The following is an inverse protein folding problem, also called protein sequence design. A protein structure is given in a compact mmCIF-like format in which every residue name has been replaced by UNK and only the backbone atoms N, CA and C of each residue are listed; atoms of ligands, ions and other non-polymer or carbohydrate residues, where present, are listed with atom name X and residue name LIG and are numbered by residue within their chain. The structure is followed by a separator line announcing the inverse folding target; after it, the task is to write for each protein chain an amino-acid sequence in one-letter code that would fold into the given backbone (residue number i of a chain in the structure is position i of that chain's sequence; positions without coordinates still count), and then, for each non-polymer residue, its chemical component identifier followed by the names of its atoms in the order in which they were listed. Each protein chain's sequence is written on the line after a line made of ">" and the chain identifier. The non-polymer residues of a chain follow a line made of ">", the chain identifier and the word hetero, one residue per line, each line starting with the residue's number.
data_IF_234660714432
#
_entry.id   IF_234660714432
#
_cell.length_a   1.000
_cell.length_b   1.000
_cell.length_c   1.000
_cell.angle_alpha   90.00
_cell.angle_beta   90.00
_cell.angle_gamma   90.00
#
_symmetry.space_group_name_H-M   'P 1'
#
loop_
_entity.id
_entity.type
_entity.pdbx_description
1 polymer ?
#
# COMPACT_ATOMS: atom_id res chain seq x y z
N UNK A 1 1.89 30.48 -30.76
CA UNK A 1 2.14 29.62 -30.82
C UNK A 1 1.83 28.29 -29.23
N UNK A 2 0.85 27.50 -29.55
CA UNK A 2 0.09 27.20 -28.52
C UNK A 2 0.83 26.44 -28.23
N UNK A 3 1.00 26.21 -26.60
CA UNK A 3 1.62 25.32 -25.63
C UNK A 3 1.28 23.79 -26.33
N UNK A 4 -0.10 23.25 -26.41
CA UNK A 4 -0.26 22.36 -27.45
C UNK A 4 0.57 21.43 -28.63
N UNK A 5 1.23 22.78 -29.19
CA UNK A 5 2.30 22.46 -30.48
C UNK A 5 3.43 21.87 -29.79
N UNK A 6 3.88 22.58 -29.11
CA UNK A 6 5.11 21.74 -28.67
C UNK A 6 4.98 20.77 -27.49
N UNK A 7 4.04 19.92 -27.03
CA UNK A 7 3.43 18.92 -26.74
C UNK A 7 3.64 17.80 -27.59
N UNK A 8 2.94 18.09 -28.61
CA UNK A 8 2.97 17.37 -29.54
C UNK A 8 4.11 16.79 -30.40
N UNK A 9 5.19 17.89 -30.40
CA UNK A 9 6.48 18.12 -31.28
C UNK A 9 7.06 16.47 -30.47
N UNK A 10 7.44 17.22 -29.27
CA UNK A 10 8.32 16.36 -28.23
C UNK A 10 7.65 14.66 -28.29
N UNK A 11 6.53 14.47 -28.39
CA UNK A 11 5.96 12.93 -28.36
C UNK A 11 6.60 12.48 -29.59
N UNK A 12 7.21 12.81 -30.77
CA UNK A 12 7.62 12.30 -31.78
C UNK A 12 9.03 11.61 -32.04
N UNK A 13 9.74 12.19 -30.36
CA UNK A 13 10.90 12.06 -30.15
C UNK A 13 11.58 10.98 -29.47
N UNK A 14 10.39 10.64 -28.07
CA UNK A 14 10.81 9.56 -27.25
C UNK A 14 10.52 8.04 -27.75
N UNK A 15 11.77 7.33 -27.80
CA UNK A 15 11.49 6.06 -27.33
C UNK A 15 10.58 5.38 -26.57
N UNK A 16 9.99 4.41 -26.48
CA UNK A 16 9.07 3.76 -25.66
C UNK A 16 9.84 3.68 -24.33
N UNK A 17 9.45 4.05 -22.93
CA UNK A 17 10.27 3.62 -22.18
C UNK A 17 9.69 2.53 -21.45
N UNK A 18 10.40 1.37 -21.25
CA UNK A 18 9.78 0.12 -20.91
C UNK A 18 10.25 0.21 -19.00
N UNK A 19 9.34 -0.07 -18.40
CA UNK A 19 9.44 0.05 -16.55
C UNK A 19 8.79 -1.45 -16.60
N UNK A 20 9.60 -1.95 -15.48
CA UNK A 20 9.44 -3.27 -14.90
C UNK A 20 8.56 -2.87 -13.45
N UNK A 21 7.43 -3.08 -12.92
CA UNK A 21 7.05 -2.61 -11.77
C UNK A 21 6.89 -3.93 -11.24
N UNK A 22 7.42 -4.01 -10.08
CA UNK A 22 7.70 -5.21 -8.93
C UNK A 22 6.47 -4.46 -7.76
N UNK A 23 5.65 -5.92 -7.35
CA UNK A 23 4.35 -5.68 -6.34
C UNK A 23 3.36 -5.08 -7.03
N UNK A 24 2.83 -5.46 -7.87
CA UNK A 24 1.38 -4.91 -8.39
C UNK A 24 0.51 -6.07 -8.05
N UNK A 25 -0.36 -4.85 -7.40
CA UNK A 25 -1.41 -5.48 -6.54
C UNK A 25 -2.83 -5.43 -7.12
N UNK A 26 -2.91 -5.40 -8.55
CA UNK A 26 -4.22 -5.15 -9.03
C UNK A 26 -5.03 -6.66 -8.86
N UNK A 27 -4.57 -8.13 -8.60
CA UNK A 27 -5.85 -8.76 -8.28
C UNK A 27 -5.61 -9.22 -6.36
N UNK A 28 -5.42 -8.40 -5.79
CA UNK A 28 -5.28 -8.49 -4.27
C UNK A 28 -6.74 -8.18 -3.82
N UNK A 29 -6.89 -8.91 -2.70
CA UNK A 29 -7.84 -9.14 -2.04
C UNK A 29 -8.66 -7.37 -1.58
N UNK A 30 -7.39 -6.49 -0.99
CA UNK A 30 -7.73 -5.58 -0.38
C UNK A 30 -7.79 -4.06 -1.44
N UNK A 31 -9.09 -3.29 -1.21
CA UNK A 31 -9.24 -2.53 -2.14
C UNK A 31 -8.11 -1.56 -2.07
N UNK A 32 -7.39 -1.05 -0.30
CA UNK A 32 -6.62 -0.34 -0.46
C UNK A 32 -5.13 -0.46 -1.33
N UNK A 33 -5.10 -1.83 -1.48
CA UNK A 33 -3.33 -2.22 -2.13
C UNK A 33 -4.21 -2.43 -3.85
N UNK A 34 -5.06 -2.79 -4.42
CA UNK A 34 -6.07 -2.28 -5.31
C UNK A 34 -5.58 -0.76 -6.27
N UNK A 35 -6.41 -0.19 -4.79
CA UNK A 35 -6.15 1.62 -5.28
C UNK A 35 -4.71 2.12 -5.78
N UNK A 36 -4.18 1.80 -4.52
CA UNK A 36 -2.60 1.58 -4.71
C UNK A 36 -1.60 1.62 -6.16
N UNK A 37 -1.95 0.60 -6.87
CA UNK A 37 -1.60 0.21 -8.23
C UNK A 37 -1.81 1.05 -9.04
N UNK A 38 -3.71 0.93 -9.02
CA UNK A 38 -3.79 1.63 -9.68
C UNK A 38 -3.25 3.05 -10.25
N UNK A 39 -3.27 3.71 -8.57
CA UNK A 39 -3.14 5.37 -9.04
C UNK A 39 -1.48 4.96 -9.72
N UNK A 40 -0.80 4.43 -9.42
CA UNK A 40 0.68 4.46 -9.61
C UNK A 40 0.50 4.14 -11.03
N UNK A 41 -0.23 3.10 -11.83
CA UNK A 41 -0.82 2.93 -13.49
C UNK A 41 -1.14 4.01 -13.93
N UNK A 42 -1.96 4.78 -13.19
CA UNK A 42 -2.31 5.80 -14.03
C UNK A 42 -1.62 7.04 -14.02
N UNK A 43 -0.63 7.09 -12.91
CA UNK A 43 0.64 8.32 -13.07
C UNK A 43 1.28 8.02 -13.92
N UNK A 44 1.95 6.61 -13.90
CA UNK A 44 2.95 6.52 -14.96
C UNK A 44 2.21 6.70 -16.42
N UNK A 45 1.18 6.02 -16.80
CA UNK A 45 0.58 6.50 -17.96
C UNK A 45 0.51 7.86 -18.43
N UNK A 46 -0.16 9.07 -17.50
CA UNK A 46 -0.11 10.17 -17.79
C UNK A 46 1.14 11.43 -17.46
N UNK A 47 1.93 10.83 -16.76
CA UNK A 47 3.21 11.60 -16.47
C UNK A 47 4.50 11.20 -17.21
N UNK A 48 4.48 9.87 -17.83
CA UNK A 48 5.66 9.12 -18.57
C UNK A 48 5.28 9.10 -20.00
N UNK A 49 5.94 9.59 -21.20
CA UNK A 49 4.91 9.44 -22.44
C UNK A 49 5.90 8.28 -22.82
N UNK A 50 5.13 7.68 -23.47
CA UNK A 50 5.00 6.61 -24.38
C UNK A 50 5.77 5.15 -23.54
N UNK A 51 5.11 5.04 -22.52
CA UNK A 51 5.28 4.21 -21.73
C UNK A 51 4.90 2.99 -21.64
N UNK A 52 5.57 1.85 -21.79
CA UNK A 52 5.66 0.39 -21.74
C UNK A 52 5.59 -0.53 -20.38
N UNK A 53 4.17 -0.65 -19.56
CA UNK A 53 4.65 -1.18 -18.14
C UNK A 53 4.45 -2.59 -18.47
N UNK A 54 5.16 -3.40 -17.83
CA UNK A 54 5.46 -4.87 -17.37
C UNK A 54 5.62 -4.73 -15.91
N UNK A 55 4.43 -6.07 -15.30
CA UNK A 55 4.61 -5.71 -14.17
C UNK A 55 4.68 -7.36 -13.36
N UNK A 56 5.55 -7.25 -12.35
CA UNK A 56 5.83 -8.71 -11.46
C UNK A 56 4.54 -8.75 -10.28
N UNK A 57 3.26 -9.51 -10.25
CA UNK A 57 2.08 -9.00 -9.09
C UNK A 57 2.90 -10.12 -7.70
N UNK A 58 2.67 -9.10 -6.98
CA UNK A 58 2.42 -9.27 -5.78
C UNK A 58 2.47 -10.83 -4.86
N UNK A 59 1.75 -11.55 -5.39
CA UNK A 59 1.23 -13.12 -5.13
C UNK A 59 2.99 -13.79 -5.72
N UNK A 60 3.69 -13.13 -6.58
CA UNK A 60 4.65 -13.79 -7.54
C UNK A 60 5.92 -13.94 -6.42
N UNK A 61 6.00 -12.80 -5.34
CA UNK A 61 6.77 -12.84 -3.89
C UNK A 61 6.40 -13.80 -3.35
N UNK A 62 5.23 -14.06 -2.49
CA UNK A 62 4.50 -15.12 -1.94
C UNK A 62 4.72 -16.48 -2.26
N UNK A 63 4.57 -16.54 -3.35
CA UNK A 63 5.10 -17.85 -3.89
C UNK A 63 5.66 -18.80 -2.83
N UNK A 64 4.93 -19.43 -2.04
CA UNK A 64 5.46 -20.92 -1.14
C UNK A 64 6.67 -21.41 -2.07
N UNK A 65 8.09 -21.38 -1.58
CA UNK A 65 9.35 -22.33 -1.92
C UNK A 65 8.26 -24.09 -2.24
N UNK A 66 8.58 -23.97 -3.78
CA UNK A 66 8.70 -25.23 -4.24
C UNK A 66 9.16 -26.57 -3.20
N UNK A 67 7.65 -27.48 -2.82
CA UNK A 67 8.14 -28.25 -2.22
C UNK A 67 9.17 -29.17 -2.45
N UNK A 68 10.50 -29.13 -1.41
CA UNK A 68 11.47 -29.97 -1.14
C UNK A 68 10.46 -30.91 -1.06
N UNK A 69 10.22 -32.36 -1.68
CA UNK A 69 9.46 -33.42 -1.45
C UNK A 69 9.69 -33.75 -0.05
N UNK A 70 9.92 -33.47 1.27
CA UNK A 70 9.94 -34.09 2.47
C UNK A 70 9.02 -34.52 2.83
N UNK A 71 9.02 -35.53 3.55
CA UNK A 71 7.94 -36.40 4.13
C UNK A 71 7.14 -35.66 4.80
N UNK A 72 5.54 -35.71 5.18
CA UNK A 72 4.45 -34.81 5.65
C UNK A 72 4.69 -34.07 6.92
N UNK A 73 5.44 -35.10 7.60
CA UNK A 73 6.10 -34.05 8.97
C UNK A 73 6.89 -33.33 9.24
N UNK A 74 7.66 -33.51 8.23
CA UNK A 74 8.84 -32.09 7.79
C UNK A 74 8.43 -30.79 7.34
N UNK A 75 7.00 -31.28 6.27
CA UNK A 75 6.76 -30.31 5.51
C UNK A 75 5.94 -29.17 6.72
N UNK A 76 5.00 -29.55 7.75
CA UNK A 76 5.04 -28.81 8.80
C UNK A 76 5.85 -28.04 9.57
N UNK A 77 6.55 -28.66 9.77
CA UNK A 77 8.07 -28.03 10.83
C UNK A 77 8.60 -27.27 10.10
N UNK A 78 8.58 -27.04 8.56
CA UNK A 78 9.28 -26.49 7.49
C UNK A 78 8.17 -24.82 7.52
N UNK A 79 6.88 -25.33 7.68
CA UNK A 79 6.14 -23.72 7.52
C UNK A 79 6.29 -23.20 9.12
N UNK A 80 6.42 -23.70 10.35
CA UNK A 80 6.57 -23.29 11.33
C UNK A 80 7.91 -22.31 11.90
N UNK A 81 9.24 -23.16 10.91
CA UNK A 81 10.34 -22.55 11.06
C UNK A 81 10.70 -21.25 9.87
N UNK A 82 9.85 -21.15 9.15
CA UNK A 82 10.29 -20.57 8.09
C UNK A 82 10.45 -18.86 8.06
N UNK A 83 10.61 -18.66 9.20
CA UNK A 83 10.78 -17.35 9.90
C UNK A 83 11.75 -17.17 10.77
N UNK A 84 12.54 -18.58 10.89
CA UNK A 84 13.76 -18.64 11.67
C UNK A 84 15.01 -18.78 10.64
N UNK A 85 15.74 -17.59 10.69
CA UNK A 85 17.15 -17.57 10.15
C UNK A 85 17.72 -18.63 9.56
N UNK A 86 18.45 -19.74 11.36
CA UNK A 86 18.85 -20.54 10.77
C UNK A 86 18.57 -22.08 10.30
N UNK A 87 17.33 -22.26 10.50
CA UNK A 87 16.47 -23.11 9.43
C UNK A 87 16.16 -22.51 8.61
N UNK A 88 16.17 -21.52 7.72
CA UNK A 88 16.27 -21.09 5.99
C UNK A 88 17.67 -21.64 5.82
N UNK A 89 19.13 -20.94 6.83
CA UNK A 89 20.11 -20.90 6.13
C UNK A 89 20.35 -22.21 6.18
N UNK A 90 20.15 -23.79 7.19
CA UNK A 90 20.54 -24.81 6.86
C UNK A 90 19.31 -25.33 5.43
N UNK A 91 18.17 -25.06 5.40
CA UNK A 91 17.47 -25.35 4.82
C UNK A 91 17.82 -25.40 2.87
N UNK A 92 18.32 -24.25 3.01
CA UNK A 92 19.11 -23.33 1.54
C UNK A 92 20.37 -23.93 1.37
N UNK A 93 21.13 -24.65 2.51
CA UNK A 93 22.33 -25.74 2.24
C UNK A 93 22.55 -26.82 2.23
N UNK A 94 20.78 -27.39 2.19
CA UNK A 94 20.21 -29.18 1.63
C UNK A 94 19.60 -28.89 0.33
N UNK A 95 19.02 -27.71 0.04
CA UNK A 95 18.51 -27.87 -1.07
C UNK A 95 19.54 -27.45 -2.28
N UNK A 96 20.08 -28.17 -3.16
CA UNK A 96 20.73 -28.72 -4.62
C UNK A 96 20.19 -27.44 -5.32
N UNK A 97 19.41 -27.04 -5.27
CA UNK A 97 18.48 -25.82 -6.48
C UNK A 97 18.60 -24.48 -6.41
N UNK A 98 19.12 -23.49 -7.50
CA UNK A 98 19.30 -22.54 -7.19
C UNK A 98 18.08 -21.66 -7.16
N UNK A 99 16.84 -22.00 -6.83
CA UNK A 99 15.34 -21.79 -6.65
C UNK A 99 15.20 -20.76 -5.34
N UNK A 100 16.46 -20.10 -4.15
CA UNK A 100 16.32 -19.56 -3.03
C UNK A 100 16.69 -18.26 -3.38
N UNK A 101 15.56 -17.25 -2.76
CA UNK A 101 16.18 -16.25 -2.19
C UNK A 101 17.09 -16.19 -0.82
N UNK A 102 17.63 -14.90 -0.84
CA UNK A 102 18.62 -15.10 0.01
C UNK A 102 17.47 -14.60 1.59
N UNK A 103 17.73 -15.23 2.49
CA UNK A 103 17.56 -14.59 4.17
C UNK A 103 17.75 -13.76 4.58
N UNK A 104 19.30 -13.00 4.24
CA UNK A 104 19.74 -11.59 5.32
C UNK A 104 20.71 -11.69 4.20
N UNK A 105 21.18 -9.94 4.04
CA UNK A 105 22.04 -9.38 3.06
C UNK A 105 23.31 -9.60 2.78
N UNK A 106 23.91 -10.43 3.57
CA UNK A 106 25.11 -10.87 3.37
C UNK A 106 25.10 -11.91 2.22
N UNK A 107 24.34 -12.23 2.63
CA UNK A 107 24.11 -13.63 1.11
C UNK A 107 23.60 -13.27 -0.09
N UNK A 108 23.17 -11.47 -0.29
CA UNK A 108 22.54 -11.40 -1.18
C UNK A 108 23.60 -11.73 -2.49
N UNK A 109 24.38 -11.24 -2.61
CA UNK A 109 25.63 -11.38 -3.39
C UNK A 109 26.25 -12.93 -4.16
N UNK A 110 26.13 -13.88 -3.29
CA UNK A 110 26.48 -14.96 -3.57
C UNK A 110 24.61 -15.51 -4.52
N UNK A 111 24.06 -15.48 -4.21
CA UNK A 111 22.81 -15.38 -4.75
C UNK A 111 22.50 -14.78 -5.42
N UNK A 112 22.72 -14.11 -6.29
CA UNK A 112 22.97 -12.86 -6.97
C UNK A 112 23.77 -13.39 -8.23
N UNK A 113 24.99 -13.80 -7.99
CA UNK A 113 25.96 -14.73 -8.99
C UNK A 113 25.59 -15.98 -8.98
N UNK A 114 24.60 -16.54 -8.24
CA UNK A 114 23.76 -17.63 -8.75
C UNK A 114 22.97 -17.65 -9.60
N UNK A 115 22.00 -16.89 -9.56
CA UNK A 115 21.10 -16.59 -10.20
C UNK A 115 21.61 -15.83 -12.05
N UNK A 116 22.99 -15.17 -11.89
CA UNK A 116 23.22 -14.58 -13.09
C UNK A 116 24.30 -16.34 -14.27
N UNK A 117 24.92 -17.17 -12.83
CA UNK A 117 25.30 -18.04 -14.19
C UNK A 117 24.17 -19.75 -14.17
N UNK A 118 23.09 -19.21 -13.01
CA UNK A 118 22.41 -20.48 -13.71
C UNK A 118 21.06 -20.22 -14.85
N UNK A 119 20.87 -20.76 -14.98
CA UNK A 119 19.40 -20.46 -16.52
C UNK A 119 18.72 -21.85 -15.06
N UNK A 120 18.58 -22.61 -14.93
CA UNK A 120 17.99 -23.51 -13.98
C UNK A 120 16.74 -22.74 -13.55
N UNK A 121 16.36 -22.21 -12.80
CA UNK A 121 15.41 -21.60 -12.29
C UNK A 121 14.27 -21.03 -13.63
N UNK A 122 13.10 -21.57 -13.64
CA UNK A 122 12.56 -20.70 -14.82
C UNK A 122 11.90 -19.12 -13.75
N UNK A 123 11.83 -19.08 -12.47
CA UNK A 123 11.13 -18.22 -12.09
C UNK A 123 12.39 -16.69 -12.21
N UNK A 124 13.86 -17.60 -11.80
CA UNK A 124 14.85 -16.03 -11.59
C UNK A 124 15.10 -15.76 -13.13
N UNK A 125 15.12 -16.98 -14.15
CA UNK A 125 15.27 -16.60 -15.95
C UNK A 125 13.95 -15.71 -16.27
N UNK A 126 13.13 -15.64 -15.95
CA UNK A 126 12.08 -14.89 -16.22
C UNK A 126 11.96 -13.34 -15.55
N UNK A 127 12.63 -13.32 -14.25
CA UNK A 127 12.90 -12.06 -13.62
C UNK A 127 13.89 -11.39 -14.03
N UNK A 128 15.22 -11.78 -14.67
CA UNK A 128 16.56 -11.62 -15.21
C UNK A 128 15.98 -11.00 -16.64
N UNK A 129 15.12 -11.51 -17.50
CA UNK A 129 14.83 -11.46 -18.72
C UNK A 129 13.85 -10.23 -18.88
N UNK A 130 12.88 -10.20 -18.08
CA UNK A 130 12.29 -8.92 -18.02
C UNK A 130 12.79 -7.83 -17.37
N UNK A 131 14.01 -7.62 -16.31
CA UNK A 131 14.88 -6.78 -16.25
C UNK A 131 15.26 -5.98 -16.97
N UNK A 132 16.00 -7.12 -17.93
CA UNK A 132 16.92 -6.67 -18.62
C UNK A 132 16.46 -6.02 -19.78
N UNK A 133 14.93 -6.48 -20.09
CA UNK A 133 14.34 -5.85 -21.28
C UNK A 133 13.92 -4.52 -20.57
N UNK A 134 13.81 -4.14 -19.23
CA UNK A 134 13.21 -2.86 -19.02
C UNK A 134 14.62 -1.53 -19.06
N UNK A 135 13.70 -0.44 -19.25
CA UNK A 135 14.70 1.10 -18.84
C UNK A 135 15.24 1.14 -17.00
N UNK A 136 14.15 0.91 -16.92
CA UNK A 136 13.94 0.81 -15.36
C UNK A 136 13.34 -0.42 -14.41
N UNK A 137 13.55 -0.54 -13.15
CA UNK A 137 13.10 -1.75 -12.21
C UNK A 137 12.14 -0.51 -10.80
N UNK A 138 11.27 -0.58 -11.25
CA UNK A 138 9.93 0.31 -9.86
C UNK A 138 9.95 -0.84 -9.04
N UNK A 139 9.75 -0.94 -7.57
CA UNK A 139 9.05 -1.55 -6.44
C UNK A 139 8.47 -0.45 -5.81
N UNK A 140 6.75 -1.08 -5.81
CA UNK A 140 6.13 -0.23 -5.16
C UNK A 140 6.25 -0.92 -3.73
N UNK A 141 6.43 -0.23 -2.77
CA UNK A 141 6.97 -0.34 -1.19
C UNK A 141 5.85 -0.25 -0.64
N UNK A 142 4.57 -0.53 -1.39
CA UNK A 142 3.66 -0.46 -0.38
C UNK A 142 3.29 -1.71 0.87
N UNK A 143 3.29 -1.58 2.01
CA UNK A 143 3.03 -2.71 3.52
C UNK A 143 3.99 -3.56 3.23
N UNK A 144 5.08 -3.27 2.89
CA UNK A 144 6.47 -4.14 2.75
C UNK A 144 7.57 -3.98 3.69
N UNK A 145 7.85 -2.74 3.79
CA UNK A 145 9.30 -2.37 4.32
C UNK A 145 8.76 -2.49 5.87
N UNK A 146 8.00 -3.09 6.90
CA UNK A 146 7.73 -3.04 7.93
C UNK A 146 8.21 -3.96 9.05
N UNK A 147 8.18 -4.67 8.65
CA UNK A 147 8.37 -6.02 9.57
C UNK A 147 9.53 -6.70 8.58
N UNK A 148 9.94 -8.41 8.73
CA UNK A 148 10.77 -9.00 8.25
C UNK A 148 9.78 -10.18 7.27
N UNK A 149 8.95 -9.12 6.50
CA UNK A 149 8.30 -10.07 5.76
C UNK A 149 8.98 -10.55 4.40
N UNK A 150 8.59 -11.82 4.04
CA UNK A 150 9.67 -12.60 2.79
C UNK A 150 8.92 -11.86 1.65
N UNK A 151 7.96 -11.67 1.46
CA UNK A 151 7.46 -10.59 0.19
C UNK A 151 8.83 -9.32 0.48
N UNK A 152 8.72 -8.73 1.24
CA UNK A 152 9.66 -7.58 1.79
C UNK A 152 11.42 -7.58 0.95
N UNK A 153 12.03 -8.79 1.65
CA UNK A 153 13.22 -9.13 1.71
C UNK A 153 13.43 -9.44 -0.12
N UNK A 154 12.56 -10.62 -0.40
CA UNK A 154 12.39 -10.69 -1.81
C UNK A 154 12.54 -9.42 -2.70
N UNK A 155 11.45 -8.54 -2.39
CA UNK A 155 11.71 -7.54 -3.41
C UNK A 155 13.00 -6.69 -3.54
N UNK A 156 13.50 -6.76 -2.25
CA UNK A 156 14.65 -6.01 -2.14
C UNK A 156 15.72 -6.92 -2.40
N UNK A 157 15.64 -8.03 -2.75
CA UNK A 157 16.79 -8.93 -3.17
C UNK A 157 16.80 -8.69 -4.83
N UNK A 158 15.40 -8.29 -5.88
CA UNK A 158 15.04 -8.39 -6.74
C UNK A 158 15.63 -6.56 -7.44
N UNK A 159 15.60 -5.76 -6.46
CA UNK A 159 16.21 -4.67 -6.48
C UNK A 159 17.65 -4.61 -6.88
N UNK A 160 18.26 -5.25 -5.59
CA UNK A 160 19.61 -5.17 -5.45
C UNK A 160 20.00 -6.15 -7.00
N UNK A 161 19.67 -7.35 -7.62
CA UNK A 161 20.13 -7.55 -8.64
C UNK A 161 19.73 -6.92 -9.64
N UNK A 162 18.85 -6.49 -9.74
CA UNK A 162 18.41 -5.12 -10.97
C UNK A 162 19.92 -4.20 -11.42
N UNK A 163 20.09 -3.96 -9.47
CA UNK A 163 20.86 -2.68 -9.47
C UNK A 163 22.38 -3.04 -10.09
N UNK A 164 22.69 -4.08 -8.93
CA UNK A 164 24.40 -4.11 -8.94
C UNK A 164 25.14 -5.40 -10.13
N UNK A 165 23.92 -6.25 -10.72
CA UNK A 165 24.15 -7.46 -11.73
C UNK A 165 23.97 -6.43 -13.06
N UNK A 166 22.57 -6.69 -13.09
CA UNK A 166 21.88 -5.81 -14.44
C UNK A 166 22.22 -4.14 -15.01
N UNK A 167 22.60 -3.26 -13.86
CA UNK A 167 23.23 -2.01 -13.57
C UNK A 167 21.77 -1.18 -14.16
N UNK A 168 20.80 -1.43 -13.50
CA UNK A 168 19.49 -1.15 -14.13
C UNK A 168 19.00 0.10 -13.34
N UNK A 169 18.74 1.14 -13.61
CA UNK A 169 17.77 2.31 -13.21
C UNK A 169 17.03 1.17 -12.02
N UNK A 170 16.91 2.10 -10.42
CA UNK A 170 16.19 1.30 -9.94
C UNK A 170 15.85 1.78 -8.60
N UNK A 171 14.17 1.69 -8.42
CA UNK A 171 13.51 2.91 -7.38
C UNK A 171 12.82 2.17 -6.16
N UNK A 172 12.53 2.74 -5.06
CA UNK A 172 11.86 1.65 -4.66
C UNK A 172 10.70 3.11 -4.10
N UNK A 173 9.29 3.19 -4.04
CA UNK A 173 8.26 4.26 -4.15
C UNK A 173 7.20 3.82 -4.02
N UNK A 174 6.20 4.67 -3.00
CA UNK A 174 5.06 4.62 -2.19
C UNK A 174 5.41 3.54 -0.80
N UNK A 175 6.60 3.63 -0.28
CA UNK A 175 6.83 2.74 0.85
C UNK A 175 6.51 3.60 2.05
N UNK A 176 5.85 2.41 2.76
CA UNK A 176 5.87 2.16 4.10
C UNK A 176 7.05 2.06 5.06
N UNK A 177 7.69 2.53 5.59
CA UNK A 177 8.60 1.92 6.76
C UNK A 177 8.39 2.55 7.72
N UNK A 178 8.40 0.97 8.98
CA UNK A 178 8.58 0.55 10.18
C UNK A 178 9.46 0.00 10.62
N UNK A 179 10.62 0.15 11.26
CA UNK A 179 11.61 -0.24 11.53
C UNK A 179 12.06 -0.58 12.91
N UNK A 180 11.66 0.19 13.36
CA UNK A 180 11.92 -0.04 15.08
C UNK A 180 10.72 -1.76 15.50
N UNK A 181 11.63 -2.12 16.61
CA UNK A 181 11.44 -3.10 16.91
C UNK A 181 11.64 -4.15 16.44
N UNK A 182 11.81 -4.03 14.82
CA UNK A 182 12.14 -5.59 14.13
C UNK A 182 13.22 -6.12 14.19
N UNK A 183 13.27 -7.05 13.79
CA UNK A 183 14.78 -8.18 13.75
C UNK A 183 15.62 -7.54 12.87
N UNK A 184 17.21 -7.65 13.73
CA UNK A 184 18.32 -6.46 12.10
C UNK A 184 17.86 -6.82 10.81
N UNK A 185 17.45 -7.88 10.12
CA UNK A 185 17.08 -8.39 8.83
C UNK A 185 17.00 -6.97 7.77
N UNK A 186 16.02 -7.01 8.13
CA UNK A 186 15.34 -5.74 7.16
C UNK A 186 15.81 -4.46 7.58
N UNK A 187 16.25 -3.65 8.71
CA UNK A 187 17.11 -2.36 8.40
C UNK A 187 18.29 -2.73 8.21
N UNK A 188 19.25 -4.05 8.15
CA UNK A 188 20.50 -4.44 7.58
C UNK A 188 20.18 -4.53 5.87
N UNK A 189 19.20 -4.77 5.29
CA UNK A 189 18.83 -4.94 4.27
C UNK A 189 18.80 -3.53 3.65
N UNK A 190 17.69 -2.59 3.78
CA UNK A 190 18.06 -1.40 3.66
C UNK A 190 19.30 -0.20 3.85
N UNK A 191 19.90 -0.28 4.80
CA UNK A 191 20.93 0.26 5.15
C UNK A 191 21.71 0.00 3.92
N UNK A 192 22.06 -0.82 3.52
CA UNK A 192 23.06 -1.20 2.26
C UNK A 192 22.35 -0.96 0.85
N UNK A 193 20.78 -1.53 1.00
CA UNK A 193 20.35 -1.26 -0.55
C UNK A 193 19.76 0.26 -0.81
N UNK A 194 19.37 0.91 0.03
CA UNK A 194 18.55 2.24 -0.11
C UNK A 194 19.86 2.87 -0.36
N UNK A 195 21.06 3.35 -0.52
CA UNK A 195 21.70 4.40 -1.13
C UNK A 195 22.42 4.20 -2.18
N UNK A 196 21.90 3.04 -2.72
CA UNK A 196 22.15 2.94 -4.05
C UNK A 196 21.06 2.86 -5.21
N UNK A 197 20.02 3.16 -4.08
CA UNK A 197 18.49 3.07 -5.35
C UNK A 197 18.67 4.47 -6.34
N UNK A 198 18.43 4.95 -7.16
CA UNK A 198 18.60 6.27 -7.38
C UNK A 198 17.26 6.96 -7.14
N UNK A 199 16.17 6.02 -6.68
CA UNK A 199 14.94 6.52 -6.24
C UNK A 199 14.34 6.23 -4.84
N UNK A 200 13.84 6.55 -3.65
CA UNK A 200 13.70 6.35 -2.68
C UNK A 200 12.36 7.51 -1.94
N UNK A 201 10.78 7.05 -2.23
CA UNK A 201 9.68 8.06 -1.52
C UNK A 201 9.13 7.31 -0.86
N UNK A 202 9.07 7.86 0.83
CA UNK A 202 8.10 7.40 1.62
C UNK A 202 7.22 7.94 1.72
N UNK A 203 6.41 7.21 1.87
CA UNK A 203 4.94 7.83 1.77
C UNK A 203 3.87 8.63 3.26
N UNK A 204 4.74 8.31 4.75
CA UNK A 204 4.44 8.39 6.07
C UNK A 204 5.59 9.61 6.42
N UNK A 205 5.22 10.73 7.30
CA UNK A 205 6.36 11.07 7.66
C UNK A 205 7.35 10.58 8.59
N UNK A 206 6.62 9.81 9.31
CA UNK A 206 7.47 8.96 10.27
C UNK A 206 8.30 8.25 9.82
N UNK A 207 8.40 7.32 8.89
CA UNK A 207 8.67 6.35 8.02
C UNK A 207 10.07 6.91 7.48
N UNK A 208 9.77 8.18 6.73
CA UNK A 208 10.39 8.84 6.42
C UNK A 208 12.18 9.35 7.01
N UNK A 209 11.41 10.09 8.04
CA UNK A 209 12.23 10.48 9.15
C UNK A 209 13.11 9.08 9.69
N UNK A 210 12.61 8.08 9.56
CA UNK A 210 13.41 6.78 10.18
C UNK A 210 14.19 6.51 8.75
N UNK A 211 14.00 6.90 7.74
CA UNK A 211 15.12 6.26 6.83
C UNK A 211 16.40 7.42 6.42
N UNK A 212 15.70 8.68 6.81
CA UNK A 212 17.05 9.71 6.87
C UNK A 212 17.67 9.55 7.67
N UNK A 213 17.76 9.21 9.22
CA UNK A 213 18.07 9.08 10.48
C UNK A 213 18.75 7.60 10.14
N UNK A 214 19.04 6.68 8.91
CA UNK A 214 20.04 5.90 8.43
C UNK A 214 21.10 6.27 7.46
N UNK A 215 21.22 7.47 7.50
CA UNK A 215 21.93 8.32 6.56
C UNK A 215 21.55 8.23 5.22
N UNK A 216 20.44 8.24 4.27
CA UNK A 216 19.68 7.72 3.27
C UNK A 216 18.99 9.02 3.52
N UNK A 217 19.96 10.25 2.22
CA UNK A 217 20.09 11.58 2.16
C UNK A 217 18.75 12.00 1.26
N UNK A 218 18.95 11.35 0.20
CA UNK A 218 18.33 11.21 -1.17
C UNK A 218 16.64 10.59 -0.80
N UNK A 219 16.64 10.47 0.01
CA UNK A 219 14.99 10.05 0.84
C UNK A 219 13.96 10.72 0.40
N UNK A 220 12.92 10.98 -0.35
CA UNK A 220 11.85 12.33 -0.33
C UNK A 220 10.92 11.25 -0.06
N UNK A 221 9.97 12.23 0.94
CA UNK A 221 8.23 12.50 1.83
C UNK A 221 7.27 12.81 -0.14
N UNK A 222 7.24 11.55 0.35
CA UNK A 222 5.72 11.52 -1.07
C UNK A 222 4.71 10.92 -0.56
N UNK A 223 3.26 12.00 -0.67
CA UNK A 223 2.00 11.67 -0.35
C UNK A 223 1.75 10.08 -0.71
N UNK A 224 1.02 9.49 -0.22
CA UNK A 224 0.63 8.28 -0.83
C UNK A 224 -0.58 8.41 -1.98
N UNK A 225 0.21 7.27 -3.17
CA UNK A 225 -0.24 7.20 -4.80
C UNK A 225 -1.81 7.39 -4.87
N UNK A 226 -2.77 6.44 -3.50
CA UNK A 226 -4.00 6.84 -3.79
C UNK A 226 -4.83 8.27 -3.51
N UNK A 227 -4.29 9.32 -3.53
CA UNK A 227 -4.57 10.68 -3.36
C UNK A 227 -4.55 10.91 -4.93
N UNK A 228 -3.69 10.75 -5.91
CA UNK A 228 -4.36 11.23 -7.20
C UNK A 228 -5.40 10.58 -7.74
N UNK A 229 -6.34 9.44 -6.79
CA UNK A 229 -7.59 8.99 -7.43
C UNK A 229 -8.61 9.92 -7.14
N UNK A 230 -8.90 11.17 -6.30
CA UNK A 230 -9.68 11.73 -5.71
C UNK A 230 -10.39 12.37 -6.95
N UNK A 231 -10.15 12.58 -8.26
CA UNK A 231 -11.57 12.89 -9.31
C UNK A 231 -11.48 11.83 -10.24
N UNK A 232 -10.82 11.15 -10.23
CA UNK A 232 -10.55 10.02 -11.07
C UNK A 232 -11.48 8.76 -11.12
N UNK A 233 -12.28 8.82 -10.06
CA UNK A 233 -12.26 7.33 -10.20
C UNK A 233 -14.47 7.42 -10.07
N UNK A 234 -14.76 6.54 -10.93
CA UNK A 234 -16.38 6.33 -11.02
C UNK A 234 -16.82 4.89 -10.75
N UNK A 235 -17.24 4.94 -9.93
CA UNK A 235 -18.12 3.84 -9.41
C UNK A 235 -19.05 4.23 -8.62
N UNK A 236 -20.07 5.36 -9.64
CA UNK A 236 -20.93 5.87 -8.57
C UNK A 236 -22.64 5.00 -9.26
N UNK A 237 -22.93 4.56 -10.73
CA UNK A 237 -23.76 3.87 -11.02
C UNK A 237 -24.01 2.83 -9.83
N UNK A 238 -22.97 1.31 -9.86
CA UNK A 238 -22.90 0.75 -9.02
C UNK A 238 -22.91 0.83 -7.69
N UNK A 239 -22.58 2.13 -7.03
CA UNK A 239 -23.07 2.52 -5.39
C UNK A 239 -24.49 2.82 -5.20
N UNK A 240 -24.94 3.69 -6.61
CA UNK A 240 -26.33 3.92 -6.28
C UNK A 240 -27.37 3.08 -6.33
N UNK A 241 -26.80 2.22 -7.39
CA UNK A 241 -27.48 0.47 -7.23
C UNK A 241 -27.76 -0.03 -6.03
N UNK A 242 -26.75 -0.27 -4.79
CA UNK A 242 -25.95 -0.81 -4.13
C UNK A 242 -27.32 0.10 -2.79
N UNK A 243 -27.00 1.63 -2.94
CA UNK A 243 -27.70 2.07 -2.28
C UNK A 243 -29.18 2.02 -1.97
N UNK A 244 -29.90 2.25 -3.41
CA UNK A 244 -31.23 1.29 -3.37
C UNK A 244 -31.72 0.70 -2.96
N UNK A 245 -30.91 -0.73 -3.11
CA UNK A 245 -31.29 -1.40 -2.65
C UNK A 245 -31.20 -2.15 -1.04
N UNK A 246 -30.11 -1.13 -0.56
CA UNK A 246 -30.04 -1.36 1.18
C UNK A 246 -31.03 -0.26 1.26
N UNK A 247 -31.99 0.57 0.74
CA UNK A 247 -32.79 1.63 1.54
C UNK A 247 -32.38 2.84 2.12
N UNK A 248 -31.35 2.74 1.66
CA UNK A 248 -30.35 4.02 2.17
C UNK A 248 -30.44 5.66 1.31
N UNK A 249 -31.76 5.61 0.04
CA UNK A 249 -32.18 6.59 -0.36
C UNK A 249 -32.45 7.34 0.58
N UNK A 250 -31.69 9.13 0.49
CA UNK A 250 -32.58 10.25 1.24
C UNK A 250 -32.49 10.11 2.82
N UNK A 251 -31.38 8.86 3.53
CA UNK A 251 -31.50 8.55 4.43
C UNK A 251 -30.01 9.24 4.62
N UNK A 252 -29.54 9.99 5.70
CA UNK A 252 -28.22 10.32 6.30
C UNK A 252 -27.52 9.01 6.67
N UNK A 253 -26.32 8.91 6.87
CA UNK A 253 -25.89 7.75 7.27
C UNK A 253 -24.09 8.10 7.84
N UNK A 254 -23.86 7.01 8.20
CA UNK A 254 -22.09 7.16 8.40
C UNK A 254 -21.52 5.84 8.35
N UNK A 255 -20.05 5.89 7.78
CA UNK A 255 -19.37 4.66 7.64
C UNK A 255 -18.69 4.12 8.55
N UNK A 256 -18.70 2.71 9.31
CA UNK A 256 -17.29 2.34 9.97
C UNK A 256 -16.76 0.90 9.31
N UNK A 257 -15.27 1.29 9.25
CA UNK A 257 -14.95 0.22 9.20
C UNK A 257 -13.85 -0.74 10.31
N UNK A 258 -13.34 -1.71 10.57
CA UNK A 258 -12.35 -2.34 11.27
C UNK A 258 -10.99 -1.76 11.16
N UNK A 259 -10.29 -2.62 12.61
CA UNK A 259 -8.93 -1.97 11.92
C UNK A 259 -8.01 -3.77 11.83
N UNK A 260 -7.06 -3.16 11.03
CA UNK A 260 -6.09 -4.27 11.00
C UNK A 260 -5.75 -4.84 12.52
N UNK A 261 -5.80 -3.89 13.51
CA UNK A 261 -4.82 -4.75 15.27
C UNK A 261 -5.86 -5.95 14.78
N UNK A 262 -5.48 -6.72 15.74
CA UNK A 262 -6.33 -8.15 16.59
C UNK A 262 -6.64 -7.20 18.02
N UNK A 263 -7.61 -7.82 18.35
CA UNK A 263 -8.50 -7.20 19.21
C UNK A 263 -7.46 -8.29 20.45
N UNK A 264 -7.31 -7.17 21.71
CA UNK A 264 -6.71 -7.66 22.86
C UNK A 264 -7.61 -9.09 23.62
N UNK A 265 -9.02 -8.92 23.16
CA UNK A 265 -10.13 -9.27 24.27
C UNK A 265 -10.43 -10.50 23.06
N UNK A 266 -11.55 -11.37 23.78
CA UNK A 266 -11.66 -12.44 22.77
C UNK A 266 -13.20 -11.60 22.48
N UNK A 267 -12.98 -12.68 20.81
CA UNK A 267 -13.79 -12.15 19.62
C UNK A 267 -15.01 -11.45 19.99
N UNK A 268 -16.05 -12.50 20.79
CA UNK A 268 -17.43 -12.01 21.36
C UNK A 268 -17.11 -10.74 22.07
N UNK A 269 -16.18 -10.45 23.11
CA UNK A 269 -16.47 -9.00 24.09
C UNK A 269 -16.37 -8.12 23.35
N UNK A 270 -15.68 -8.08 22.33
CA UNK A 270 -14.63 -6.91 21.25
C UNK A 270 -16.58 -6.56 19.72
N UNK A 271 -16.96 -7.93 19.58
CA UNK A 271 -18.02 -7.32 18.78
C UNK A 271 -19.21 -6.60 19.45
N UNK A 272 -19.19 -7.17 20.66
CA UNK A 272 -20.25 -6.19 21.44
C UNK A 272 -19.92 -5.22 21.79
N UNK A 273 -19.04 -4.62 22.00
CA UNK A 273 -18.51 -3.07 22.11
C UNK A 273 -18.28 -2.58 20.60
N UNK A 274 -18.36 -3.48 20.01
CA UNK A 274 -18.18 -2.53 18.23
C UNK A 274 -19.88 -2.16 17.85
N UNK A 275 -20.97 -3.26 18.32
CA UNK A 275 -22.11 -2.98 18.42
C UNK A 275 -22.81 -2.15 19.32
N UNK A 276 -22.10 -1.96 20.64
CA UNK A 276 -22.33 -0.84 21.52
C UNK A 276 -22.19 0.53 20.76
N UNK A 277 -20.81 1.23 20.34
CA UNK A 277 -20.43 1.81 19.85
C UNK A 277 -21.60 2.62 18.34
N UNK A 278 -21.59 1.50 17.68
CA UNK A 278 -22.88 1.48 16.26
C UNK A 278 -23.76 2.60 17.08
N UNK A 279 -24.39 1.28 17.81
CA UNK A 279 -25.84 2.02 18.96
C UNK A 279 -25.72 3.50 19.41
N UNK A 280 -24.61 3.58 20.11
CA UNK A 280 -24.40 5.10 20.22
C UNK A 280 -23.94 5.72 19.55
N UNK A 281 -24.13 5.79 18.37
CA UNK A 281 -23.78 6.48 16.89
C UNK A 281 -24.71 6.79 16.50
N UNK A 282 -25.69 5.72 16.54
CA UNK A 282 -26.96 6.02 15.45
C UNK A 282 -28.23 6.51 16.61
N UNK A 283 -27.90 6.70 17.65
CA UNK A 283 -28.76 8.47 18.43
C UNK A 283 -28.48 9.59 18.04
N UNK A 284 -27.51 9.45 16.73
CA UNK A 284 -27.04 11.05 16.30
C UNK A 284 -28.41 11.16 14.75
N UNK A 285 -29.28 10.07 14.80
CA UNK A 285 -30.40 9.98 13.67
C UNK A 285 -29.46 9.38 12.39
N UNK A 286 -28.85 9.08 12.71
CA UNK A 286 -27.97 8.34 10.97
C UNK A 286 -27.74 6.95 11.08
N UNK A 287 -28.28 6.48 10.01
CA UNK A 287 -27.96 4.86 9.89
C UNK A 287 -26.53 4.24 9.56
N UNK A 288 -26.62 3.27 10.34
CA UNK A 288 -25.35 2.91 9.96
C UNK A 288 -24.56 1.88 8.98
N UNK A 289 -23.75 2.45 8.33
CA UNK A 289 -23.27 1.32 6.87
C UNK A 289 -22.27 0.62 7.74
N UNK A 290 -21.56 -0.39 7.57
CA UNK A 290 -20.60 -1.34 8.07
C UNK A 290 -20.02 -2.19 6.98
N UNK A 291 -18.30 -1.71 6.72
CA UNK A 291 -17.57 -1.51 5.38
C UNK A 291 -16.53 -2.32 5.98
N UNK A 292 -16.33 -3.21 4.89
CA UNK A 292 -15.28 -4.49 5.24
C UNK A 292 -15.44 -5.48 3.77
N UNK A 293 -13.93 -5.09 3.21
CA UNK A 293 -13.22 -6.37 2.63
C UNK A 293 -12.13 -7.11 2.59
N UNK A 294 -11.95 -6.40 3.74
CA UNK A 294 -11.10 -7.42 4.55
C UNK A 294 -11.24 -8.91 5.41
N UNK A 295 -10.47 -9.82 4.99
CA UNK A 295 -11.03 -11.05 6.04
C UNK A 295 -11.58 -10.91 7.16
N UNK A 296 -10.62 -10.25 8.02
CA UNK A 296 -10.34 -9.47 9.11
C UNK A 296 -11.65 -9.18 9.97
N UNK A 297 -12.53 -8.39 9.21
CA UNK A 297 -13.20 -7.72 9.51
C UNK A 297 -14.60 -8.03 8.64
N UNK A 298 -15.25 -8.88 7.80
CA UNK A 298 -16.02 -9.47 8.25
C UNK A 298 -17.31 -9.54 8.81
N UNK A 299 -16.84 -9.69 10.28
CA UNK A 299 -17.80 -10.09 11.53
C UNK A 299 -18.41 -8.66 11.16
N UNK A 300 -18.12 -7.22 10.60
CA UNK A 300 -18.96 -6.19 10.37
C UNK A 300 -20.11 -6.48 10.18
N UNK A 301 -20.42 -7.69 9.09
CA UNK A 301 -21.82 -8.06 8.64
C UNK A 301 -22.68 -8.37 10.13
N UNK A 302 -22.10 -9.47 10.81
CA UNK A 302 -22.90 -9.85 11.89
C UNK A 302 -23.24 -8.16 12.82
N UNK A 303 -22.52 -7.48 12.71
CA UNK A 303 -22.94 -5.95 13.50
C UNK A 303 -23.94 -5.51 13.25
N UNK A 304 -23.57 -4.99 11.56
CA UNK A 304 -24.91 -4.51 10.71
C UNK A 304 -26.06 -5.63 10.68
N UNK A 305 -26.61 -6.47 10.75
CA UNK A 305 -27.36 -7.61 11.25
C UNK A 305 -27.81 -7.28 12.92
N UNK A 306 -27.27 -7.01 13.55
CA UNK A 306 -27.60 -6.53 15.00
C UNK A 306 -27.52 -5.35 15.51
N UNK A 307 -27.56 -4.29 14.70
CA UNK A 307 -28.07 -2.84 14.62
C UNK A 307 -28.79 -2.66 13.57
N UNK A 308 -29.35 -3.19 13.11
CA UNK A 308 -30.22 -3.01 11.75
C UNK A 308 -29.59 -1.82 10.74
N UNK A 309 -28.32 -2.00 10.28
CA UNK A 309 -27.33 -1.26 9.54
C UNK A 309 -27.40 -2.32 8.42
N UNK A 310 -26.38 -1.26 7.46
CA UNK A 310 -26.21 -1.71 6.06
C UNK A 310 -25.18 -2.45 5.86
N UNK A 311 -24.87 -3.64 5.13
CA UNK A 311 -22.89 -3.82 5.05
C UNK A 311 -22.77 -3.92 4.01
N UNK A 312 -21.54 -3.46 3.74
CA UNK A 312 -20.91 -2.96 2.39
C UNK A 312 -19.69 -3.84 2.60
N UNK A 313 -19.92 -4.66 1.34
CA UNK A 313 -18.75 -6.28 1.58
C UNK A 313 -17.95 -6.42 0.25
N UNK A 314 -17.63 -7.62 0.45
CA UNK A 314 -16.70 -8.09 -0.50
C UNK A 314 -17.06 -7.95 -1.82
N UNK A 315 -18.11 -7.84 -2.10
CA UNK A 315 -19.09 -8.04 -3.71
C UNK A 315 -18.74 -6.81 -4.40
N UNK A 316 -18.19 -5.35 -3.77
CA UNK A 316 -18.29 -4.34 -3.95
C UNK A 316 -16.31 -4.29 -4.67
N UNK A 317 -16.11 -3.03 -5.65
CA UNK A 317 -15.16 -2.68 -5.95
C UNK A 317 -14.63 -1.05 -5.04
N UNK A 318 -13.00 -1.79 -5.10
CA UNK A 318 -12.46 -0.23 -4.55
C UNK A 318 -13.02 0.87 -5.29
N UNK A 319 -13.27 1.10 -6.58
CA UNK A 319 -14.14 2.53 -7.32
C UNK A 319 -15.05 2.80 -6.26
N UNK A 320 -15.92 2.39 -5.93
CA UNK A 320 -17.22 2.29 -5.12
C UNK A 320 -17.19 3.49 -3.85
N UNK A 321 -15.99 3.38 -3.22
CA UNK A 321 -15.10 3.69 -1.82
C UNK A 321 -15.47 5.15 -2.07
N UNK A 322 -14.78 6.30 -3.02
CA UNK A 322 -15.40 7.50 -3.06
C UNK A 322 -16.94 8.20 -2.74
N UNK A 323 -17.98 7.40 -3.80
CA UNK A 323 -19.12 7.66 -3.72
C UNK A 323 -19.72 7.15 -2.33
N UNK A 324 -19.42 6.14 -2.08
CA UNK A 324 -19.91 5.71 -0.18
C UNK A 324 -19.06 6.78 1.01
N UNK A 325 -18.25 7.49 0.61
CA UNK A 325 -17.66 7.97 1.79
C UNK A 325 -18.21 9.71 1.04
N UNK A 326 -18.68 9.98 0.23
CA UNK A 326 -18.90 10.96 -0.66
C UNK A 326 -20.04 11.40 0.07
N UNK A 327 -21.00 10.52 0.31
CA UNK A 327 -22.57 10.17 0.98
C UNK A 327 -22.39 10.39 2.64
N UNK A 328 -21.37 9.93 3.37
CA UNK A 328 -21.71 9.87 4.71
C UNK A 328 -21.04 10.75 5.16
N UNK A 329 -22.03 11.29 6.42
CA UNK A 329 -21.78 11.97 7.74
C UNK A 329 -20.21 11.87 7.74
N UNK A 330 -19.61 10.79 8.68
CA UNK A 330 -18.93 10.32 8.60
C UNK A 330 -17.94 9.11 8.75
N UNK A 331 -16.76 8.86 8.98
CA UNK A 331 -16.33 7.63 8.82
C UNK A 331 -15.16 7.45 9.84
N UNK A 332 -15.70 6.55 10.50
CA UNK A 332 -14.61 5.84 11.64
C UNK A 332 -14.14 4.41 11.33
N UNK A 333 -12.50 4.92 11.73
CA UNK A 333 -12.19 3.51 10.33
C UNK A 333 -10.47 3.81 11.01
N UNK A 334 -9.80 2.43 10.86
CA UNK A 334 -8.70 1.99 11.29
C UNK A 334 -7.81 1.20 9.90
N UNK A 335 -8.75 1.53 8.45
CA UNK A 335 -8.13 1.15 7.69
C UNK A 335 -7.21 2.28 6.77
N UNK A 336 -6.11 2.66 6.45
CA UNK A 336 -5.20 3.94 6.17
C UNK A 336 -5.82 4.41 5.03
N UNK A 337 -6.73 3.47 3.51
CA UNK A 337 -6.55 3.93 2.47
C UNK A 337 -8.58 4.21 2.54
N UNK A 338 -8.65 3.47 3.48
CA UNK A 338 -10.66 4.52 3.87
C UNK A 338 -10.38 5.67 4.16
N UNK A 339 -9.24 6.27 5.16
CA UNK A 339 -9.27 7.58 5.01
C UNK A 339 -8.65 8.00 4.27
N UNK A 340 -7.75 7.65 3.69
CA UNK A 340 -7.42 8.45 2.04
C UNK A 340 -8.81 9.01 1.17
N UNK A 341 -9.49 7.66 1.04
CA UNK A 341 -10.42 7.95 0.03
C UNK A 341 -11.56 8.77 0.89
N UNK A 342 -11.82 8.71 2.00
CA UNK A 342 -12.94 9.76 2.92
C UNK A 342 -12.75 11.04 2.79
N UNK A 343 -11.32 11.37 3.04
CA UNK A 343 -10.77 12.77 3.27
C UNK A 343 -11.00 13.32 1.44
N UNK A 344 -10.67 12.38 0.61
CA UNK A 344 -10.56 12.87 -1.20
C UNK A 344 -11.94 13.00 -1.77
N UNK A 345 -12.95 12.38 -0.60
CA UNK A 345 -14.36 12.47 -1.19
C UNK A 345 -15.04 13.83 -0.37
N UNK A 346 -14.41 14.26 0.77
CA UNK A 346 -15.19 15.80 1.73
C UNK A 346 -15.88 14.87 3.09
N UNK A 347 -15.20 13.78 2.88
CA UNK A 347 -15.95 13.30 4.24
C UNK A 347 -14.71 12.83 4.84
N UNK A 348 -15.01 13.69 6.83
CA UNK A 348 -14.49 13.61 8.30
C UNK A 348 -14.39 12.52 8.69
N UNK A 349 -13.31 12.27 9.61
CA UNK A 349 -13.13 10.70 9.83
C UNK A 349 -12.91 10.76 11.04
N UNK A 350 -13.13 9.72 11.45
CA UNK A 350 -12.49 9.51 13.08
C UNK A 350 -11.46 8.36 12.90
N UNK A 351 -9.54 8.60 13.34
CA UNK A 351 -8.69 7.42 12.91
C UNK A 351 -8.86 6.54 14.28
N UNK A 352 -8.72 5.03 14.07
CA UNK A 352 -8.67 4.15 15.04
C UNK A 352 -7.36 3.64 14.44
N UNK A 353 -6.69 3.24 15.71
CA UNK A 353 -5.27 2.64 15.53
C UNK A 353 -5.48 1.61 14.47
N UNK A 354 -3.88 1.39 13.94
CA UNK A 354 -3.41 0.21 13.05
C UNK A 354 -2.08 0.00 13.95
N UNK A 355 -1.41 -1.31 13.07
CA UNK A 355 -0.39 -1.89 13.48
C UNK A 355 1.22 -1.52 13.30
N UNK A 356 1.13 0.16 12.91
CA UNK A 356 2.33 0.52 12.67
C UNK A 356 1.71 2.21 12.49
N UNK A 357 2.78 2.83 12.12
CA UNK A 357 2.64 4.82 12.32
C UNK A 357 1.66 4.99 11.23
N UNK A 358 1.30 4.46 10.07
CA UNK A 358 0.36 4.77 8.62
C UNK A 358 -0.59 6.25 8.93
N UNK A 359 -1.58 5.34 9.96
CA UNK A 359 -2.85 6.02 10.25
C UNK A 359 -2.48 7.78 10.84
N UNK A 360 -1.67 7.69 11.83
CA UNK A 360 -1.11 8.82 12.63
C UNK A 360 -0.44 9.69 11.08
N UNK A 361 0.50 8.84 9.91
CA UNK A 361 0.96 9.88 9.06
C UNK A 361 0.37 10.21 8.41
N UNK A 362 -0.87 9.35 8.23
CA UNK A 362 -2.31 10.44 6.89
C UNK A 362 -2.68 11.70 7.63
N UNK A 363 -2.87 11.24 9.08
CA UNK A 363 -3.63 12.23 9.76
C UNK A 363 -2.69 13.30 9.74
N UNK A 364 -1.27 13.39 9.70
CA UNK A 364 -0.14 14.52 9.79
C UNK A 364 -0.86 15.09 8.04
N UNK A 365 -0.05 14.49 7.08
CA UNK A 365 -0.75 14.62 5.71
C UNK A 365 -1.93 15.90 5.87
N UNK A 366 -3.03 15.18 5.92
CA UNK A 366 -4.24 16.03 6.35
C UNK A 366 -4.61 17.05 6.67
N UNK A 367 -3.72 17.03 8.02
CA UNK A 367 -3.51 18.41 9.03
C UNK A 367 -4.45 17.88 9.84
N UNK A 368 -4.96 17.14 9.90
CA UNK A 368 -5.95 16.66 10.84
C UNK A 368 -5.84 16.86 12.75
N UNK A 369 -6.92 17.83 13.27
CA UNK A 369 -7.09 17.98 14.29
C UNK A 369 -6.50 16.67 15.18
N UNK A 370 -7.02 15.61 14.44
CA UNK A 370 -6.46 14.82 15.62
C UNK A 370 -5.26 13.65 15.13
N UNK A 371 -4.21 14.26 15.31
CA UNK A 371 -3.28 13.18 14.87
C UNK A 371 -3.20 12.06 15.42
N UNK A 372 -3.25 11.60 16.87
CA UNK A 372 -3.26 10.36 17.45
C UNK A 372 -4.65 9.64 17.21
N UNK A 373 -4.32 8.48 16.45
CA UNK A 373 -5.84 7.65 16.61
C UNK A 373 -5.98 7.30 17.50
N UNK A 374 -7.47 6.59 17.98
CA UNK A 374 -8.12 5.76 18.89
C UNK A 374 -7.93 4.57 19.12
N UNK A 375 -7.14 4.18 20.02
CA UNK A 375 -7.13 2.74 20.44
C UNK A 375 -7.97 1.73 20.54
N UNK A 376 -8.09 1.24 19.60
CA UNK A 376 -9.40 0.00 19.01
C UNK A 376 -9.10 -1.62 20.15
N UNK A 377 -7.55 -1.40 20.60
CA UNK A 377 -7.36 -2.58 21.37
C UNK A 377 -7.91 -1.95 22.82
N UNK A 378 -8.10 -0.65 23.26
CA UNK A 378 -9.16 -0.68 24.36
C UNK A 378 -10.19 0.11 23.99
N UNK A 379 -10.91 -0.21 23.07
CA UNK A 379 -12.22 0.62 22.56
C UNK A 379 -13.15 0.83 23.34
N UNK A 380 -13.55 0.17 24.89
CA UNK A 380 -14.30 0.38 25.83
C UNK A 380 -13.78 2.05 26.73
N UNK A 381 -12.77 1.86 26.59
CA UNK A 381 -12.35 3.16 27.27
C UNK A 381 -12.38 5.00 26.68
N UNK A 382 -11.75 4.34 25.01
CA UNK A 382 -12.11 5.34 24.46
C UNK A 382 -13.76 5.68 23.49
N UNK A 383 -14.58 4.78 23.78
CA UNK A 383 -15.94 5.01 23.60
C UNK A 383 -16.63 5.99 23.85
N UNK A 384 -16.69 6.94 25.22
CA UNK A 384 -17.04 8.46 25.26
C UNK A 384 -16.45 9.09 24.50
N UNK A 385 -15.12 9.26 24.33
CA UNK A 385 -14.30 10.27 23.44
C UNK A 385 -14.62 10.18 21.91
N UNK A 386 -14.74 9.36 21.66
CA UNK A 386 -15.21 8.39 20.22
C UNK A 386 -16.84 9.15 20.01
N UNK A 387 -17.55 9.13 20.31
CA UNK A 387 -19.06 9.24 20.60
C UNK A 387 -18.89 11.05 20.39
N UNK A 388 -17.83 11.61 21.07
CA UNK A 388 -17.85 13.26 21.69
C UNK A 388 -17.19 13.47 20.33
N UNK A 389 -16.35 12.91 19.68
CA UNK A 389 -15.81 13.43 18.62
C UNK A 389 -16.77 13.18 17.28
N UNK A 390 -17.50 12.04 17.23
CA UNK A 390 -18.51 11.85 15.87
C UNK A 390 -19.70 13.19 16.41
N UNK A 391 -20.32 13.72 17.43
CA UNK A 391 -20.79 14.89 17.92
C UNK A 391 -19.85 16.15 17.23
N UNK A 392 -18.85 16.51 17.44
CA UNK A 392 -18.34 17.78 17.25
C UNK A 392 -17.79 17.88 14.84
N UNK A 393 -17.89 16.35 14.61
CA UNK A 393 -17.86 16.36 13.20
C UNK A 393 -19.06 16.16 12.65
N UNK A 394 -19.91 16.40 13.36
CA UNK A 394 -21.87 16.25 12.31
C UNK A 394 -21.62 18.07 12.67
N UNK A 395 -21.36 18.71 13.83
CA UNK A 395 -21.48 19.97 13.79
C UNK A 395 -20.59 20.92 12.79
N UNK A 396 -19.79 20.48 12.34
CA UNK A 396 -18.72 21.40 11.84
C UNK A 396 -18.17 20.47 10.41
N UNK A 397 -19.33 19.76 9.92
CA UNK A 397 -18.53 19.03 8.62
C UNK A 397 -18.84 19.61 7.26
N UNK A 398 -19.60 20.74 7.57
CA UNK A 398 -19.19 21.79 6.24
C UNK A 398 -17.89 22.40 6.18
N UNK A 399 -17.57 22.78 6.95
CA UNK A 399 -16.49 23.25 7.31
C UNK A 399 -14.96 22.63 7.04
N UNK A 400 -15.57 21.21 7.94
CA UNK A 400 -14.48 20.59 7.63
C UNK A 400 -14.19 19.76 6.20
N UNK A 401 -15.10 19.48 5.59
CA UNK A 401 -15.53 18.77 4.35
C UNK A 401 -14.73 20.01 3.23
N UNK A 402 -14.82 21.01 3.22
CA UNK A 402 -13.92 21.72 2.48
C UNK A 402 -12.59 21.94 2.89
N UNK A 403 -12.40 22.00 4.14
CA UNK A 403 -10.71 22.15 4.41
C UNK A 403 -10.00 20.49 4.17
N UNK A 404 -10.75 19.29 3.99
CA UNK A 404 -10.03 18.06 3.52
C UNK A 404 -9.87 18.02 1.79
N UNK A 405 -11.08 18.71 1.00
CA UNK A 405 -10.99 18.56 -0.32
C UNK A 405 -9.53 19.85 -0.98
N UNK A 406 -9.62 20.95 0.34
CA UNK A 406 -8.67 21.68 -0.49
C UNK A 406 -7.06 21.24 0.19
N UNK A 407 -7.04 20.35 0.94
CA UNK A 407 -5.79 19.52 1.71
C UNK A 407 -5.62 18.47 0.66
N UNK A 408 -6.60 17.70 0.02
CA UNK A 408 -6.22 16.40 -0.81
C UNK A 408 -5.93 16.85 -2.09
N UNK A 409 -6.33 17.85 -2.37
CA UNK A 409 -6.08 18.41 -3.89
C UNK A 409 -4.44 18.82 -3.66
N UNK A 410 -4.03 19.49 -2.61
CA UNK A 410 -2.90 19.25 -2.91
C UNK A 410 -1.78 18.16 -2.53
N UNK A 411 -2.19 17.27 -1.48
CA UNK A 411 -1.79 15.89 -1.59
C UNK A 411 -1.59 15.48 -2.79
N UNK A 412 -2.76 15.33 -3.43
CA UNK A 412 -3.04 14.96 -4.88
C UNK A 412 -1.87 15.35 -6.01
N UNK A 413 -2.03 16.24 -6.43
CA UNK A 413 -0.64 17.17 -6.95
C UNK A 413 1.04 16.71 -6.33
N UNK A 414 1.12 16.69 -5.05
CA UNK A 414 2.26 16.56 -4.52
C UNK A 414 2.49 14.90 -4.62
N UNK A 415 1.79 14.15 -4.65
CA UNK A 415 1.69 12.85 -5.16
C UNK A 415 1.97 11.96 -6.56
N UNK A 416 2.05 12.97 -7.64
CA UNK A 416 2.58 13.00 -9.13
C UNK A 416 3.79 12.71 -9.01
N UNK A 417 5.02 13.33 -7.73
CA UNK A 417 6.13 12.86 -7.61
C UNK A 417 6.67 11.84 -7.64
N UNK A 418 5.80 10.56 -7.53
CA UNK A 418 6.43 9.14 -7.47
C UNK A 418 6.71 9.14 -8.84
N UNK A 419 5.37 9.18 -9.87
CA UNK A 419 5.98 9.51 -11.53
C UNK A 419 6.69 10.02 -12.11
N UNK A 420 6.85 11.34 -11.55
CA UNK A 420 7.94 12.19 -11.95
C UNK A 420 9.62 11.37 -11.92
N UNK A 421 9.37 10.97 -10.73
CA UNK A 421 11.34 10.95 -10.01
C UNK A 421 11.49 9.88 -10.80
N UNK A 422 10.68 8.96 -11.01
CA UNK A 422 10.62 7.64 -11.93
C UNK A 422 10.99 8.15 -13.80
N UNK A 423 10.39 8.62 -13.78
CA UNK A 423 10.76 9.56 -14.88
C UNK A 423 12.05 9.89 -15.65
N UNK A 424 12.38 10.76 -14.59
CA UNK A 424 13.78 11.54 -14.39
C UNK A 424 14.91 10.58 -14.33
N UNK A 425 14.89 9.08 -13.44
CA UNK A 425 15.74 8.21 -13.24
C UNK A 425 16.07 7.80 -14.10
N UNK A 426 14.59 7.10 -15.11
CA UNK A 426 14.23 6.30 -16.32
C UNK A 426 14.99 7.06 -17.56
N UNK A 427 15.24 8.07 -17.49
CA UNK A 427 15.89 9.20 -18.63
C UNK A 427 17.31 9.47 -18.22
N UNK A 428 18.01 9.45 -17.37
CA UNK A 428 19.01 9.79 -16.88
C UNK A 428 19.96 8.27 -17.01
N UNK A 429 19.42 6.82 -16.90
CA UNK A 429 19.98 6.50 -17.52
C UNK A 429 20.38 5.63 -18.73
N UNK A 430 19.16 5.98 -19.69
CA UNK A 430 18.98 5.65 -21.13
C UNK A 430 20.40 6.95 -21.51
N UNK A 431 20.93 8.03 -21.43
CA UNK A 431 21.99 8.93 -21.90
C UNK A 431 23.58 8.69 -21.80
N UNK A 432 23.10 7.54 -20.52
CA UNK A 432 24.87 6.73 -20.15
C UNK A 432 25.23 6.08 -21.08
N UNK A 433 24.02 4.74 -21.28
CA UNK A 433 24.04 3.86 -22.38
C UNK A 433 24.09 4.46 -23.74
N UNK A 434 23.86 5.34 -24.11
CA UNK A 434 24.50 5.89 -25.56
C UNK A 434 25.88 6.80 -26.31
N UNK A 435 26.46 6.64 -24.68
CA UNK A 435 27.52 7.60 -24.80
C UNK A 435 28.65 6.34 -24.37
N UNK A 436 28.50 5.01 -23.87
CA UNK A 436 29.54 3.82 -23.93
C UNK A 436 29.65 3.01 -25.71
N UNK A 437 28.23 3.27 -26.19
CA UNK A 437 28.57 2.69 -27.30
C UNK A 437 28.76 3.14 -29.13
N UNK A 438 29.27 4.68 -28.39
CA UNK A 438 30.19 5.71 -29.52
C UNK A 438 31.50 5.27 -29.65
#
# INVERSE_FOLDING_TARGET
>A
MSIRVYLWWNSLLYSSMNILLINDNTEHLNWGAQATVFALRKMFEEHIPAISLDAIPWNWLRREYRQVQLPGKLKFTYQRWRHNVIAEKFLNRISSSAEFFPAIFDDFDYYADQWMACNADPEAADFLRRATAADAVVYNGENSIYRNTVEGCRALFLLWVAKTRLHKPSAIINHTAHLDNVQPRMPAMVRHLFPILDVVTCREPSGWRQIKGMGIDHAELVPDAVFYLRDTIDGNEAFQTWKQAAGLEGKPYFCLSGSALPASEPRSVWDGKVVELVRRLQKFGLHPVLVAKDPDCLFLEEVARRTGGSFFGPEHSFHEMWPLFRGASFLVSGHYHYVIAAASAGCPFIPLSVNNWKMQGVCIHLEWQRTEPFDVTDLGSCMPELVAEARRLLKDREALSKALMARTERLCEESVLNAVRVREMATQGTTVTTYERR
#
